data_IF_484458383603
#
_entry.id   IF_484458383603
#
_cell.length_a   1.000
_cell.length_b   1.000
_cell.length_c   1.000
_cell.angle_alpha   90.00
_cell.angle_beta   90.00
_cell.angle_gamma   90.00
#
_symmetry.space_group_name_H-M   'P 1'
#
loop_
_entity.id
_entity.type
_entity.pdbx_description
1 polymer ?
#
# COMPACT_ATOMS: atom_id res chain seq x y z
N UNK A 1 3.02 -11.36 -4.99
CA UNK A 1 2.98 -10.18 -4.75
C UNK A 1 3.81 -9.44 -5.56
N UNK A 2 4.20 -8.18 -5.94
CA UNK A 2 5.15 -7.75 -6.52
C UNK A 2 5.67 -6.31 -6.04
N UNK A 3 6.45 -6.04 -5.08
CA UNK A 3 7.22 -5.62 -4.46
C UNK A 3 8.47 -4.48 -5.12
N UNK A 4 8.59 -2.91 -5.66
CA UNK A 4 9.17 -2.56 -6.80
C UNK A 4 9.50 -1.37 -5.52
N UNK A 5 10.88 -1.10 -5.57
CA UNK A 5 11.70 -0.05 -4.97
C UNK A 5 11.14 1.00 -6.05
N UNK A 6 11.28 2.47 -5.53
CA UNK A 6 11.13 3.18 -6.59
C UNK A 6 11.35 4.78 -5.46
N UNK A 7 12.64 5.60 -6.04
CA UNK A 7 13.32 6.09 -6.08
C UNK A 7 13.79 5.95 -4.08
N UNK A 8 14.45 5.05 -4.13
CA UNK A 8 15.11 4.71 -2.64
C UNK A 8 14.09 3.99 -2.09
N UNK A 9 12.91 4.14 -2.02
CA UNK A 9 12.02 3.50 -0.85
C UNK A 9 11.10 2.25 -1.15
N UNK A 10 10.99 1.58 -0.55
CA UNK A 10 10.46 -0.05 -0.46
C UNK A 10 9.35 -0.26 0.23
N UNK A 11 8.33 -0.65 -0.39
CA UNK A 11 6.91 -0.82 0.43
C UNK A 11 7.24 -1.34 1.93
N UNK A 12 7.12 -1.33 2.94
CA UNK A 12 7.04 -1.88 4.10
C UNK A 12 5.69 -2.36 4.58
N UNK A 13 6.16 -3.87 4.76
CA UNK A 13 4.88 -4.60 5.27
C UNK A 13 4.95 -5.18 6.68
N UNK A 14 3.89 -4.87 7.38
CA UNK A 14 4.09 -5.41 8.79
C UNK A 14 4.04 -7.07 8.85
N UNK A 15 4.28 -7.83 9.55
CA UNK A 15 4.50 -9.31 9.60
C UNK A 15 3.43 -9.68 10.06
N UNK A 16 2.48 -9.26 10.29
CA UNK A 16 0.59 -9.55 10.77
C UNK A 16 -0.71 -9.18 9.83
N UNK A 17 0.49 -8.53 8.33
CA UNK A 17 -0.44 -8.00 7.63
C UNK A 17 -0.83 -8.67 6.31
N UNK A 18 -2.01 -8.85 5.59
CA UNK A 18 -1.83 -10.19 4.39
C UNK A 18 -2.33 -9.09 3.28
N UNK A 19 -1.03 -9.24 2.17
CA UNK A 19 -0.25 -9.07 1.16
C UNK A 19 -0.46 -10.09 0.13
N UNK A 20 -2.28 -10.06 -0.74
CA UNK A 20 -1.88 -10.92 -2.03
C UNK A 20 -0.89 -10.94 -2.42
N UNK A 21 -0.62 -12.40 -2.81
CA UNK A 21 0.51 -12.84 -3.90
C UNK A 21 0.35 -12.12 -5.31
N UNK A 22 -0.91 -11.77 -5.64
CA UNK A 22 -1.89 -10.77 -7.15
C UNK A 22 -1.73 -9.42 -6.47
N UNK A 23 -1.06 -9.41 -6.00
CA UNK A 23 -1.28 -7.34 -6.05
C UNK A 23 -0.15 -7.20 -6.13
N UNK A 24 0.24 -5.43 -6.29
CA UNK A 24 1.68 -4.75 -6.76
C UNK A 24 1.78 -3.79 -5.66
N UNK A 25 2.79 -3.41 -4.95
CA UNK A 25 3.23 -2.11 -4.28
C UNK A 25 4.25 -1.54 -4.98
N UNK A 26 4.45 -0.33 -5.27
CA UNK A 26 5.84 0.70 -5.74
C UNK A 26 6.24 1.25 -4.46
N UNK A 27 6.72 1.50 -3.93
CA UNK A 27 7.56 3.06 -3.44
C UNK A 27 7.57 2.98 -1.69
N UNK A 28 7.01 4.00 -1.72
CA UNK A 28 6.79 4.27 -0.23
C UNK A 28 4.96 4.20 0.10
N UNK A 29 5.32 2.92 0.30
CA UNK A 29 4.21 1.89 0.77
C UNK A 29 4.27 1.77 2.17
N UNK A 30 3.10 2.02 3.32
CA UNK A 30 3.39 1.22 4.15
C UNK A 30 2.14 0.89 4.79
N UNK A 31 1.94 -0.12 5.45
CA UNK A 31 0.87 -1.76 5.16
C UNK A 31 0.98 -2.05 6.71
N UNK A 32 0.27 -1.53 7.53
CA UNK A 32 0.62 -1.63 9.27
C UNK A 32 -0.54 -2.87 9.29
N UNK A 33 -0.23 -3.27 10.83
CA UNK A 33 -1.37 -4.69 11.36
C UNK A 33 -2.17 -5.11 11.13
N UNK A 34 -2.10 -6.10 10.72
CA UNK A 34 -3.36 -6.93 10.71
C UNK A 34 -4.52 -6.37 9.21
N UNK A 35 -3.64 -5.00 8.58
CA UNK A 35 -4.57 -5.12 7.00
C UNK A 35 -4.29 -5.71 6.00
N UNK A 36 -5.54 -5.33 5.18
CA UNK A 36 -5.56 -7.31 4.17
C UNK A 36 -5.48 -5.77 2.82
N UNK A 37 -4.89 -6.58 2.13
CA UNK A 37 -4.47 -6.24 0.14
C UNK A 37 -4.95 -7.48 -0.42
N UNK A 38 -6.24 -7.07 -1.52
CA UNK A 38 -6.53 -8.58 -1.97
C UNK A 38 -6.40 -8.51 -3.39
N UNK A 39 -6.81 -9.86 -4.01
CA UNK A 39 -6.05 -9.71 -5.38
C UNK A 39 -6.23 -8.57 -6.25
N UNK A 40 -4.83 -8.33 -7.06
CA UNK A 40 -5.56 -7.06 -8.33
C UNK A 40 -5.32 -5.55 -7.77
N UNK A 41 -5.24 -5.34 -6.85
CA UNK A 41 -4.89 -4.33 -6.18
C UNK A 41 -3.32 -3.50 -6.71
N UNK A 42 -3.06 -2.11 -6.73
CA UNK A 42 -1.76 -1.52 -6.88
C UNK A 42 -2.08 -0.67 -6.77
N UNK A 43 -1.17 -0.10 -5.64
CA UNK A 43 -0.97 0.20 -5.02
C UNK A 43 0.45 1.57 -5.07
N UNK A 44 0.71 2.57 -5.52
CA UNK A 44 1.50 3.31 -5.92
C UNK A 44 2.10 4.63 -5.29
N UNK A 45 3.24 4.34 -4.05
CA UNK A 45 3.40 5.35 -3.45
C UNK A 45 4.68 6.03 -4.25
N UNK A 46 4.56 6.55 -4.95
CA UNK A 46 5.74 6.99 -6.33
C UNK A 46 6.00 8.27 -5.62
N UNK A 47 5.17 8.63 -5.49
CA UNK A 47 5.22 10.19 -5.36
C UNK A 47 5.32 10.89 -4.00
N UNK A 48 5.02 10.12 -3.16
CA UNK A 48 4.66 10.42 -1.56
C UNK A 48 4.37 9.42 -0.65
N UNK A 49 3.85 9.11 0.25
CA UNK A 49 4.07 8.32 1.03
C UNK A 49 2.08 7.51 1.00
N UNK A 50 2.07 6.06 0.98
CA UNK A 50 0.78 5.88 1.18
C UNK A 50 0.79 4.84 2.11
N UNK A 51 0.12 5.35 3.13
CA UNK A 51 -0.52 4.47 4.55
C UNK A 51 -1.94 3.55 4.82
N UNK A 52 -1.79 2.16 4.93
CA UNK A 52 -2.75 1.79 5.29
C UNK A 52 -2.98 1.43 6.54
N UNK A 53 -3.64 1.56 7.69
CA UNK A 53 -3.79 1.69 8.70
C UNK A 53 -4.35 0.31 9.01
N UNK A 54 -4.01 0.32 10.73
CA UNK A 54 -4.24 -0.93 11.28
C UNK A 54 -5.82 -1.56 10.87
N UNK A 55 -6.05 -3.03 10.67
CA UNK A 55 -7.05 -3.63 10.24
C UNK A 55 -8.04 -2.78 8.96
N UNK A 56 -7.25 -2.14 8.16
CA UNK A 56 -7.96 -1.89 7.29
C UNK A 56 -7.42 -3.30 6.04
N UNK A 57 -8.97 -2.64 4.95
CA UNK A 57 -9.07 -3.76 4.11
C UNK A 57 -8.93 -2.87 2.67
N UNK A 58 -8.17 -3.38 1.89
CA UNK A 58 -7.74 -2.76 0.19
C UNK A 58 -8.45 -3.96 -0.51
N UNK A 59 -9.73 -3.91 -1.30
CA UNK A 59 -10.46 -4.89 -1.93
C UNK A 59 -9.99 -5.05 -3.70
N UNK A 60 -10.42 -5.91 -3.77
CA UNK A 60 -9.74 -6.60 -5.46
C UNK A 60 -9.87 -4.98 -6.15
N UNK A 61 -9.02 -5.40 -7.07
CA UNK A 61 -9.11 -4.00 -7.89
C UNK A 61 -9.08 -2.91 -7.74
N UNK A 62 -8.84 -2.69 -6.17
CA UNK A 62 -8.50 -0.74 -6.12
C UNK A 62 -7.29 -0.74 -6.31
N UNK A 63 -7.13 0.76 -7.63
CA UNK A 63 -6.26 1.35 -7.27
C UNK A 63 -5.48 2.59 -6.45
N UNK A 64 -4.49 2.88 -6.17
CA UNK A 64 -3.91 3.90 -5.15
C UNK A 64 -2.61 4.60 -5.64
N UNK A 65 -2.98 5.84 -5.76
CA UNK A 65 -1.21 6.39 -6.13
C UNK A 65 -1.28 7.73 -6.33
N UNK A 66 -0.43 8.60 -5.88
CA UNK A 66 0.51 10.19 -5.47
C UNK A 66 0.50 10.47 -6.70
N UNK A 67 0.42 11.77 -6.92
CA UNK A 67 0.16 12.79 -7.85
C UNK A 67 1.58 13.50 -7.82
N UNK A 68 1.90 13.68 -6.82
CA UNK A 68 2.45 14.48 -6.37
C UNK A 68 3.46 14.86 -4.93
N UNK A 69 4.82 15.54 -4.62
CA UNK A 69 5.23 15.03 -3.08
C UNK A 69 4.57 15.52 -2.75
N UNK A 70 3.18 16.78 -3.02
CA UNK A 70 2.31 17.06 -1.65
C UNK A 70 1.35 16.64 -1.51
N UNK A 71 1.02 15.68 -2.50
CA UNK A 71 -0.18 14.35 -2.41
C UNK A 71 0.22 13.58 -1.32
N UNK A 72 -0.78 13.13 0.01
CA UNK A 72 -0.36 11.23 0.34
C UNK A 72 -1.71 11.00 0.40
N UNK A 73 -1.36 9.69 0.52
CA UNK A 73 -2.96 8.96 1.21
C UNK A 73 -2.69 8.28 2.13
N UNK A 74 -3.44 8.54 3.52
CA UNK A 74 -3.59 7.77 4.69
C UNK A 74 -4.87 7.47 4.75
N UNK A 75 -5.27 6.28 5.00
CA UNK A 75 -6.22 5.44 4.90
C UNK A 75 -6.48 4.89 6.54
N UNK A 76 -6.87 5.50 7.21
CA UNK A 76 -7.15 4.70 8.45
C UNK A 76 -7.59 3.59 9.22
N UNK A 77 -7.78 3.79 10.44
CA UNK A 77 -8.28 2.11 10.89
C UNK A 77 -8.98 1.61 10.88
N UNK A 78 -9.38 0.46 10.67
CA UNK A 78 -10.41 -0.63 10.30
C UNK A 78 -11.35 -0.05 9.36
N UNK A 79 -10.91 0.58 8.11
CA UNK A 79 -11.36 1.06 7.36
C UNK A 79 -11.31 0.09 5.94
#
# INVERSE_FOLDING_TARGET
MVLLEYNGKKPEISNNAYVSPLSTLIGNVKVNDNAVIWPGSIIRGENSQINIGEYSTIFNGVMLFTRSEKSSIHIGRYC
#
